data_IF_000503942776
#
_entry.id   IF_000503942776
#
_cell.length_a   1.000
_cell.length_b   1.000
_cell.length_c   1.000
_cell.angle_alpha   90.00
_cell.angle_beta   90.00
_cell.angle_gamma   90.00
#
_symmetry.space_group_name_H-M   'P 1'
#
loop_
_entity.id
_entity.type
_entity.pdbx_description
1 polymer ?
#
# COMPACT_ATOMS: atom_id res chain seq x y z
N UNK A 1 8.17 -29.66 2.13
CA UNK A 1 6.68 -29.01 1.93
C UNK A 1 5.58 -30.11 3.62
N UNK A 2 5.42 -29.69 4.62
CA UNK A 2 4.78 -30.43 5.14
C UNK A 2 3.22 -29.95 5.33
N UNK A 3 2.04 -31.07 5.34
CA UNK A 3 0.78 -30.16 5.90
C UNK A 3 0.69 -31.09 7.30
N UNK A 4 -0.12 -29.83 7.69
CA UNK A 4 -0.97 -30.19 8.91
C UNK A 4 -1.51 -31.36 9.23
N UNK A 5 -2.14 -31.77 10.31
CA UNK A 5 -2.91 -32.83 10.47
C UNK A 5 -4.00 -32.65 10.35
N UNK A 6 -4.52 -33.26 9.05
CA UNK A 6 -6.29 -32.77 9.02
C UNK A 6 -6.47 -32.76 7.74
N UNK A 7 -5.70 -31.76 6.97
CA UNK A 7 -5.31 -31.77 5.46
C UNK A 7 -5.63 -33.19 4.65
N UNK A 8 -6.55 -32.97 3.89
CA UNK A 8 -6.81 -34.30 3.24
C UNK A 8 -5.40 -34.20 1.85
N UNK A 9 -4.86 -35.25 2.37
CA UNK A 9 -3.70 -35.78 0.70
C UNK A 9 -4.43 -35.29 -0.61
N UNK A 10 -5.25 -35.82 -0.78
CA UNK A 10 -6.34 -35.56 -2.07
C UNK A 10 -6.04 -34.13 -2.58
N UNK A 11 -6.62 -33.35 -2.01
CA UNK A 11 -6.68 -31.88 -1.71
C UNK A 11 -5.29 -31.02 -1.97
N UNK A 12 -4.30 -31.57 -1.36
CA UNK A 12 -2.97 -31.55 -2.04
C UNK A 12 -2.63 -31.89 -3.44
N UNK A 13 -3.19 -32.82 -3.23
CA UNK A 13 -2.67 -33.62 -4.85
C UNK A 13 -3.51 -32.24 -6.04
N UNK A 14 -4.78 -32.43 -5.88
CA UNK A 14 -5.57 -31.79 -6.92
C UNK A 14 -4.78 -30.45 -6.42
N UNK A 15 -4.28 -29.59 -5.69
CA UNK A 15 -3.75 -28.02 -5.47
C UNK A 15 -2.60 -27.88 -6.29
N UNK A 16 -1.91 -28.99 -6.03
CA UNK A 16 -0.65 -29.57 -7.01
C UNK A 16 -0.74 -29.17 -8.55
N UNK A 17 -1.81 -30.21 -9.08
CA UNK A 17 -2.16 -30.36 -10.07
C UNK A 17 -2.55 -29.15 -10.70
N UNK A 18 -3.79 -28.78 -10.52
CA UNK A 18 -4.01 -27.06 -10.69
C UNK A 18 -2.94 -26.31 -10.90
N UNK A 19 -2.11 -26.28 -9.53
CA UNK A 19 -1.09 -25.59 -9.97
C UNK A 19 0.01 -25.48 -11.29
N UNK A 20 0.27 -26.79 -11.69
CA UNK A 20 1.19 -27.45 -12.57
C UNK A 20 0.45 -26.87 -14.00
N UNK A 21 -1.02 -27.58 -14.10
CA UNK A 21 -1.90 -26.75 -15.34
C UNK A 21 -1.81 -25.11 -15.23
N UNK A 22 -1.93 -24.53 -14.50
CA UNK A 22 -1.94 -22.80 -14.54
C UNK A 22 -0.21 -22.79 -14.98
N UNK A 23 0.88 -22.88 -14.26
CA UNK A 23 1.51 -22.80 -14.71
C UNK A 23 1.89 -23.17 -16.39
N UNK A 24 1.44 -24.14 -16.94
CA UNK A 24 1.69 -24.82 -18.35
C UNK A 24 0.81 -23.66 -18.90
N UNK A 25 0.11 -23.45 -19.17
CA UNK A 25 -1.23 -22.28 -19.59
C UNK A 25 -0.24 -20.93 -19.75
N UNK A 26 0.13 -20.50 -18.60
CA UNK A 26 1.48 -18.95 -18.42
C UNK A 26 2.68 -19.76 -19.59
N UNK A 27 2.98 -20.76 -19.54
CA UNK A 27 4.24 -21.22 -20.17
C UNK A 27 3.68 -21.09 -22.13
N UNK A 28 2.72 -21.64 -22.15
CA UNK A 28 2.05 -21.76 -23.26
C UNK A 28 1.61 -20.22 -24.39
N UNK A 29 1.35 -19.41 -23.10
CA UNK A 29 0.81 -17.77 -23.73
C UNK A 29 1.76 -17.33 -24.44
N UNK A 30 1.67 -16.99 -25.50
CA UNK A 30 2.17 -16.24 -26.47
C UNK A 30 2.60 -14.80 -25.97
N UNK A 31 3.57 -13.81 -26.62
CA UNK A 31 4.09 -12.67 -26.06
C UNK A 31 2.84 -11.28 -26.32
N UNK A 32 2.04 -11.29 -27.05
CA UNK A 32 0.64 -10.81 -27.39
C UNK A 32 -0.15 -11.13 -26.49
N UNK A 33 -0.81 -12.47 -25.88
CA UNK A 33 -1.13 -13.02 -24.85
C UNK A 33 -0.91 -12.89 -23.74
N UNK A 34 0.08 -12.36 -23.35
CA UNK A 34 0.48 -11.78 -21.87
C UNK A 34 0.48 -10.61 -22.05
N UNK A 35 0.86 -9.91 -22.77
CA UNK A 35 0.09 -8.79 -23.36
C UNK A 35 -1.05 -8.18 -22.93
N UNK A 36 -1.81 -8.71 -23.29
CA UNK A 36 -3.41 -8.54 -22.87
C UNK A 36 -4.01 -9.13 -21.77
N UNK A 37 -3.06 -10.18 -21.39
CA UNK A 37 -3.51 -10.31 -19.76
C UNK A 37 -3.34 -9.73 -19.09
N UNK A 38 -2.09 -8.66 -18.84
CA UNK A 38 -1.41 -7.99 -18.02
C UNK A 38 -2.14 -6.97 -17.88
N UNK A 39 -2.58 -6.39 -18.99
CA UNK A 39 -3.39 -5.14 -19.33
C UNK A 39 -4.98 -5.35 -18.69
N UNK A 40 -5.30 -6.47 -18.69
CA UNK A 40 -6.54 -6.87 -18.20
C UNK A 40 -6.25 -7.07 -16.37
N UNK A 41 -5.05 -7.47 -16.22
CA UNK A 41 -5.22 -7.48 -14.68
C UNK A 41 -5.17 -5.87 -14.17
N UNK A 42 -4.30 -5.45 -15.13
CA UNK A 42 -4.34 -3.68 -14.60
C UNK A 42 -5.47 -3.03 -14.17
N UNK A 43 -6.23 -3.01 -15.73
CA UNK A 43 -7.81 -2.61 -15.31
C UNK A 43 -8.83 -3.43 -14.40
N UNK A 44 -8.43 -4.32 -14.11
CA UNK A 44 -8.91 -4.91 -12.93
C UNK A 44 -8.91 -4.45 -11.83
N UNK A 45 -7.42 -4.61 -11.13
CA UNK A 45 -6.71 -3.81 -10.01
C UNK A 45 -7.57 -2.00 -10.10
N UNK A 46 -7.24 -1.57 -11.18
CA UNK A 46 -7.85 -0.18 -11.42
C UNK A 46 -9.69 -0.21 -10.68
N UNK A 47 -10.58 -1.22 -11.22
CA UNK A 47 -11.32 -1.38 -10.26
C UNK A 47 -11.88 -1.77 -9.08
N UNK A 48 -10.65 -2.26 -8.43
CA UNK A 48 -10.87 -2.15 -6.93
C UNK A 48 -10.66 -1.09 -6.08
N UNK A 49 -10.86 -1.00 -4.61
CA UNK A 49 -10.70 -0.02 -4.11
C UNK A 49 -9.16 0.19 -3.51
N UNK A 50 -8.46 0.98 -3.72
CA UNK A 50 -7.13 1.37 -3.28
C UNK A 50 -7.06 0.90 -1.96
N UNK A 51 -5.63 -0.14 -1.48
CA UNK A 51 -5.40 -0.26 0.26
C UNK A 51 -5.41 1.17 0.71
N UNK A 52 -5.44 1.11 1.64
CA UNK A 52 -5.27 2.10 2.43
C UNK A 52 -3.84 2.30 2.85
N UNK A 53 -3.47 3.66 2.97
CA UNK A 53 -1.95 3.76 3.31
C UNK A 53 -1.55 3.25 4.42
N UNK A 54 -0.57 2.22 4.65
CA UNK A 54 0.10 1.47 5.71
C UNK A 54 0.69 2.90 6.63
N UNK A 55 0.23 3.21 7.43
CA UNK A 55 0.88 4.47 8.43
C UNK A 55 0.86 3.29 9.84
N UNK A 56 2.23 3.01 10.24
CA UNK A 56 2.28 2.64 11.14
C UNK A 56 1.38 2.97 12.87
N UNK A 57 1.37 2.52 13.30
CA UNK A 57 0.47 2.99 14.62
C UNK A 57 1.88 4.25 15.51
N UNK A 58 1.56 5.20 15.74
CA UNK A 58 2.13 6.31 16.58
C UNK A 58 2.86 7.18 15.29
N UNK A 59 2.84 6.74 13.81
CA UNK A 59 2.96 7.82 12.64
C UNK A 59 1.91 8.75 12.43
N UNK A 60 1.79 10.17 12.17
CA UNK A 60 1.33 10.88 11.33
C UNK A 60 1.47 11.05 10.10
N UNK A 61 1.16 11.38 8.99
CA UNK A 61 1.12 11.56 7.67
C UNK A 61 1.39 13.28 7.75
N UNK A 62 2.64 13.99 7.28
CA UNK A 62 2.96 14.90 6.79
C UNK A 62 3.27 15.08 5.67
N UNK A 63 3.35 16.23 5.11
CA UNK A 63 4.05 16.86 3.94
C UNK A 63 5.17 16.56 3.94
N UNK A 64 6.16 15.78 2.80
CA UNK A 64 7.54 16.10 2.53
C UNK A 64 8.37 17.46 3.04
N UNK A 65 7.38 18.61 2.38
CA UNK A 65 7.61 19.95 2.38
C UNK A 65 6.89 21.11 3.12
N UNK A 66 7.10 21.57 4.19
CA UNK A 66 6.47 22.22 5.07
C UNK A 66 5.63 23.49 4.05
N UNK A 67 3.76 23.36 4.27
CA UNK A 67 2.86 24.30 3.89
C UNK A 67 3.33 25.71 4.26
N UNK A 68 2.78 26.53 3.22
CA UNK A 68 2.60 27.99 3.86
C UNK A 68 1.92 28.13 4.98
N UNK A 69 0.54 27.53 5.85
CA UNK A 69 0.06 26.94 7.02
C UNK A 69 1.04 26.64 8.12
N UNK A 70 1.52 25.61 7.91
CA UNK A 70 2.65 24.94 8.65
C UNK A 70 3.91 26.28 8.96
N UNK A 71 4.28 26.82 7.81
CA UNK A 71 5.54 27.93 7.96
C UNK A 71 4.50 29.22 9.00
N UNK A 72 3.61 29.66 8.65
CA UNK A 72 2.55 30.68 9.18
C UNK A 72 2.59 30.42 10.79
N UNK A 73 1.80 29.34 10.62
CA UNK A 73 1.87 28.45 12.57
C UNK A 73 2.68 28.63 13.29
N UNK A 74 4.38 27.82 12.41
CA UNK A 74 5.20 28.37 13.26
C UNK A 74 5.69 29.60 13.80
N UNK A 75 5.41 31.14 12.45
CA UNK A 75 5.94 32.66 13.16
C UNK A 75 4.84 33.11 13.48
N UNK A 76 4.12 32.52 13.78
CA UNK A 76 2.67 33.58 14.32
C UNK A 76 3.02 33.87 15.96
N UNK A 77 3.73 33.07 16.82
CA UNK A 77 3.74 33.58 18.32
C UNK A 77 5.37 33.06 18.85
N UNK A 78 6.59 32.99 17.88
CA UNK A 78 8.00 32.53 17.86
C UNK A 78 8.82 34.21 18.48
N UNK A 79 8.59 35.32 18.94
CA UNK A 79 9.63 36.08 19.53
C UNK A 79 10.61 35.17 20.27
N UNK A 80 10.39 34.01 21.11
CA UNK A 80 11.52 33.23 21.99
C UNK A 80 11.00 31.67 21.93
N UNK A 81 10.07 31.02 21.22
CA UNK A 81 9.88 29.53 21.29
C UNK A 81 10.58 28.45 21.13
N UNK A 82 10.48 27.48 22.33
CA UNK A 82 11.24 26.17 21.99
C UNK A 82 11.01 25.41 21.24
N UNK A 83 12.01 25.11 20.13
CA UNK A 83 11.73 24.42 19.15
C UNK A 83 10.80 23.20 18.99
N UNK A 84 10.36 22.61 20.14
CA UNK A 84 9.35 21.98 20.27
C UNK A 84 7.85 22.41 20.22
N UNK A 85 7.87 23.40 20.86
CA UNK A 85 6.45 23.97 20.56
C UNK A 85 5.85 24.13 19.41
N UNK A 86 7.04 24.86 18.35
CA UNK A 86 7.29 24.95 16.96
C UNK A 86 7.05 23.95 15.88
N UNK A 87 7.74 22.54 16.53
CA UNK A 87 7.47 21.95 15.98
C UNK A 87 5.55 21.48 16.21
N UNK A 88 5.12 21.17 17.69
CA UNK A 88 3.77 20.93 17.63
C UNK A 88 2.83 21.76 17.22
N UNK A 89 3.43 23.07 16.43
CA UNK A 89 2.38 24.27 16.19
C UNK A 89 2.27 23.50 14.49
N UNK A 90 3.57 23.34 13.98
CA UNK A 90 3.65 22.60 12.36
C UNK A 90 2.99 21.50 12.35
N UNK A 91 2.73 20.66 13.22
CA UNK A 91 2.17 19.55 12.99
C UNK A 91 0.54 19.17 13.18
N UNK A 92 0.18 20.06 14.29
CA UNK A 92 -1.10 20.68 13.96
C UNK A 92 -1.75 21.37 12.85
N UNK A 93 -0.96 22.24 12.04
CA UNK A 93 -1.37 22.69 10.76
C UNK A 93 -1.21 22.00 9.75
N UNK A 94 -0.51 20.48 10.03
CA UNK A 94 -0.02 19.72 8.93
C UNK A 94 -1.77 19.29 8.68
N UNK A 95 -1.72 19.26 7.22
CA UNK A 95 -3.10 18.68 6.29
C UNK A 95 -2.97 17.50 6.49
N UNK A 96 -4.24 16.47 7.70
CA UNK A 96 -3.92 15.61 7.97
C UNK A 96 -4.44 14.88 6.60
N UNK A 97 -3.89 13.71 5.94
CA UNK A 97 -4.10 13.11 4.92
C UNK A 97 -5.96 12.99 5.08
N UNK A 98 -7.27 13.37 4.17
CA UNK A 98 -8.23 13.42 3.87
C UNK A 98 -8.41 11.58 3.65
N UNK A 99 -9.16 10.61 4.09
CA UNK A 99 -9.20 8.89 3.98
C UNK A 99 -10.16 8.96 2.62
#
# INVERSE_FOLDING_TARGET
>A
MRFGKGVKIRLVLEAIQRRAEHCAELEAMTPDERAEYDANIEAFKAMLPQPAPLVPDGYVMVPKEPTAEMILSAMRDNETGEVAEIYELMLAAAPKGVR
#
